data_IF_621869844987
#
_entry.id   IF_621869844987
#
_cell.length_a   1.000
_cell.length_b   1.000
_cell.length_c   1.000
_cell.angle_alpha   90.00
_cell.angle_beta   90.00
_cell.angle_gamma   90.00
#
_symmetry.space_group_name_H-M   'P 1'
#
loop_
_entity.id
_entity.type
_entity.pdbx_description
1 polymer ?
#
# COMPACT_ATOMS: atom_id res chain seq x y z
N UNK A 1 7.68 -3.48 -11.67
CA UNK A 1 7.33 -5.33 -10.85
C UNK A 1 7.62 -6.05 -11.36
N UNK A 2 7.86 -7.05 -10.90
CA UNK A 2 8.78 -7.95 -11.79
C UNK A 2 7.69 -9.19 -11.61
N UNK A 3 6.91 -9.87 -12.34
CA UNK A 3 5.83 -11.24 -12.23
C UNK A 3 6.25 -11.95 -12.42
N UNK A 4 5.94 -13.26 -12.01
CA UNK A 4 6.07 -15.06 -11.91
C UNK A 4 4.88 -15.40 -12.92
N UNK A 5 3.73 -14.39 -13.02
CA UNK A 5 2.79 -14.88 -13.70
C UNK A 5 2.04 -14.22 -14.77
N UNK A 6 1.43 -14.06 -15.86
CA UNK A 6 0.84 -12.69 -16.49
C UNK A 6 -0.29 -12.51 -16.06
N UNK A 7 -0.57 -11.58 -16.01
CA UNK A 7 -1.38 -10.10 -15.51
C UNK A 7 -2.89 -10.58 -15.75
N UNK A 8 -3.05 -11.43 -17.06
CA UNK A 8 -4.28 -12.13 -17.57
C UNK A 8 -5.40 -13.01 -16.77
N UNK A 9 -4.20 -13.61 -15.95
CA UNK A 9 -4.98 -14.77 -14.67
C UNK A 9 -5.79 -13.87 -13.69
N UNK A 10 -5.53 -12.33 -13.52
CA UNK A 10 -6.32 -11.87 -12.77
C UNK A 10 -7.98 -12.35 -12.89
N UNK A 11 -8.85 -12.23 -12.21
CA UNK A 11 -10.32 -12.35 -12.44
C UNK A 11 -11.00 -10.64 -11.71
N UNK A 12 -12.46 -10.51 -11.80
CA UNK A 12 -12.64 -9.32 -11.14
C UNK A 12 -12.26 -8.84 -9.70
N UNK A 13 -11.53 -8.43 -9.38
CA UNK A 13 -11.06 -7.20 -8.73
C UNK A 13 -12.15 -5.76 -8.11
N UNK A 14 -12.82 -5.21 -8.97
CA UNK A 14 -13.54 -3.99 -8.79
C UNK A 14 -14.72 -3.98 -8.36
N UNK A 15 -15.59 -4.94 -7.97
CA UNK A 15 -16.18 -4.95 -7.33
C UNK A 15 -16.38 -5.25 -5.94
N UNK A 16 -15.37 -6.17 -5.65
CA UNK A 16 -14.68 -5.99 -4.26
C UNK A 16 -13.60 -4.68 -3.67
N UNK A 17 -13.82 -3.89 -4.35
CA UNK A 17 -12.45 -2.93 -4.15
C UNK A 17 -13.87 -1.26 -4.19
N UNK A 18 -14.93 -1.63 -5.22
CA UNK A 18 -16.25 -0.37 -4.47
C UNK A 18 -16.98 -0.90 -3.36
N UNK A 19 -17.23 -2.25 -2.78
CA UNK A 19 -17.84 -2.84 -1.65
C UNK A 19 -17.05 -1.98 -0.45
N UNK A 20 -15.51 -2.25 -0.24
CA UNK A 20 -14.61 -2.06 0.70
C UNK A 20 -14.33 -0.40 0.47
N UNK A 21 -14.67 0.51 -0.99
CA UNK A 21 -14.53 2.03 -0.78
C UNK A 21 -15.66 2.28 0.10
N UNK A 22 -17.48 1.75 -0.55
CA UNK A 22 -18.35 2.25 0.04
C UNK A 22 -18.13 1.97 1.74
N UNK A 23 -17.61 1.19 1.99
CA UNK A 23 -17.70 0.92 3.89
C UNK A 23 -16.59 1.60 4.30
N UNK A 24 -15.54 2.06 3.17
CA UNK A 24 -14.37 3.17 3.92
C UNK A 24 -15.23 4.62 4.00
N UNK A 25 -15.78 4.71 3.05
CA UNK A 25 -16.95 6.11 2.96
C UNK A 25 -17.72 6.36 4.45
N UNK A 26 -18.47 5.45 3.93
CA UNK A 26 -19.32 5.29 5.18
C UNK A 26 -18.71 5.78 6.66
N UNK A 27 -17.75 5.64 7.03
CA UNK A 27 -17.00 5.30 7.86
C UNK A 27 -16.44 7.11 7.85
N UNK A 28 -15.60 7.33 7.11
CA UNK A 28 -15.22 8.52 6.69
C UNK A 28 -16.54 9.71 6.83
N UNK A 29 -17.51 9.67 6.36
CA UNK A 29 -18.64 10.77 6.34
C UNK A 29 -19.10 11.04 8.09
N UNK A 30 -18.50 9.79 9.16
CA UNK A 30 -18.84 10.53 10.74
C UNK A 30 -18.12 11.10 11.31
N UNK A 31 -16.93 11.07 10.75
CA UNK A 31 -15.84 12.03 11.42
C UNK A 31 -15.02 13.00 10.42
N UNK A 32 -14.97 14.29 10.43
CA UNK A 32 -14.47 15.19 9.53
C UNK A 32 -12.93 15.44 9.96
N UNK A 33 -12.73 15.23 11.06
CA UNK A 33 -11.40 14.90 11.23
C UNK A 33 -10.54 13.75 10.35
N UNK A 34 -11.19 12.84 10.52
CA UNK A 34 -10.44 11.21 10.27
C UNK A 34 -10.59 11.48 8.54
N UNK A 35 -11.49 12.46 8.02
CA UNK A 35 -12.13 12.27 6.14
C UNK A 35 -10.87 13.79 6.02
N UNK A 36 -10.41 14.38 6.62
CA UNK A 36 -9.76 15.65 6.61
C UNK A 36 -8.19 14.99 6.28
N UNK A 37 -7.33 14.26 7.35
CA UNK A 37 -6.89 13.11 6.99
C UNK A 37 -6.69 12.42 5.95
N UNK A 38 -7.30 11.47 5.71
CA UNK A 38 -7.54 10.82 4.77
C UNK A 38 -7.57 11.69 3.21
N UNK A 39 -8.15 13.21 3.31
CA UNK A 39 -7.73 13.61 1.88
C UNK A 39 -6.55 14.39 1.78
N UNK A 40 -5.84 14.81 2.86
CA UNK A 40 -4.33 15.26 2.93
C UNK A 40 -3.47 14.07 2.43
N UNK A 41 -3.45 12.83 3.17
CA UNK A 41 -2.92 11.64 2.42
C UNK A 41 -2.89 11.48 0.98
N UNK A 42 -3.86 11.42 0.63
CA UNK A 42 -4.11 11.14 -0.93
C UNK A 42 -3.24 12.32 -2.07
N UNK A 43 -4.28 14.07 -0.94
CA UNK A 43 -3.08 14.82 -1.51
C UNK A 43 -1.73 14.68 -2.24
N UNK A 44 -0.86 14.22 -0.61
CA UNK A 44 0.07 14.09 -0.92
C UNK A 44 0.81 13.17 -1.36
N UNK A 45 0.28 12.06 -1.36
CA UNK A 45 0.47 10.41 -2.74
C UNK A 45 0.30 10.85 -4.10
N UNK A 46 -0.41 11.36 -4.36
CA UNK A 46 -0.31 12.43 -5.57
C UNK A 46 0.25 13.18 -5.75
N UNK A 47 0.73 14.20 -5.26
CA UNK A 47 2.10 15.12 -5.54
C UNK A 47 3.15 14.65 -5.08
N UNK A 48 3.65 13.69 -4.60
CA UNK A 48 4.35 12.82 -4.81
C UNK A 48 4.80 12.00 -5.56
N UNK A 49 4.00 11.64 -6.94
CA UNK A 49 3.89 10.93 -8.13
C UNK A 49 3.38 9.45 -7.71
N UNK A 50 2.95 9.47 -6.94
CA UNK A 50 3.04 7.52 -6.24
C UNK A 50 1.63 7.46 -6.77
N UNK A 51 0.53 8.34 -7.09
CA UNK A 51 -0.97 7.94 -7.69
C UNK A 51 -0.63 8.88 -9.10
N UNK A 52 -1.95 9.09 -10.02
CA UNK A 52 -2.85 9.77 -10.75
C UNK A 52 -4.11 9.58 -11.21
N UNK A 53 -4.83 10.68 -10.93
CA UNK A 53 -6.31 10.45 -11.41
C UNK A 53 -6.57 9.53 -13.00
N UNK A 54 -7.30 8.66 -12.78
CA UNK A 54 -8.01 8.07 -14.64
C UNK A 54 -8.68 9.39 -14.95
N UNK A 55 -8.40 10.02 -15.74
CA UNK A 55 -9.10 10.74 -17.28
C UNK A 55 -10.00 9.73 -18.15
N UNK A 56 -9.41 8.79 -18.47
CA UNK A 56 -10.10 7.88 -19.83
C UNK A 56 -11.16 7.23 -19.13
N UNK A 57 -12.37 7.11 -20.52
CA UNK A 57 -13.32 6.15 -20.25
C UNK A 57 -12.91 4.55 -20.19
N UNK A 58 -11.70 4.91 -20.96
CA UNK A 58 -11.55 3.28 -21.64
C UNK A 58 -10.65 2.43 -20.50
N UNK A 59 -10.98 1.50 -19.96
CA UNK A 59 -10.51 0.82 -19.00
C UNK A 59 -9.56 -0.33 -19.84
N UNK A 60 -8.02 -0.35 -19.53
CA UNK A 60 -7.33 -1.37 -20.15
C UNK A 60 -7.49 -2.47 -20.15
N UNK A 61 -7.61 -3.74 -21.07
CA UNK A 61 -7.94 -5.26 -20.47
C UNK A 61 -7.77 -5.85 -19.42
N UNK A 62 -6.69 -5.23 -19.24
CA UNK A 62 -5.88 -6.48 -17.73
C UNK A 62 -5.53 -4.98 -16.56
N UNK A 63 -6.77 -5.07 -16.18
CA UNK A 63 -6.99 -4.12 -14.80
C UNK A 63 -7.06 -5.45 -13.30
N UNK A 64 -6.39 -4.60 -12.03
CA UNK A 64 -6.42 -5.10 -10.62
C UNK A 64 -6.84 -3.78 -9.92
N UNK A 65 -7.93 -3.56 -9.48
CA UNK A 65 -8.05 -2.53 -8.05
C UNK A 65 -7.61 -3.09 -6.60
N UNK A 66 -6.84 -2.66 -6.35
CA UNK A 66 -6.30 -2.61 -4.96
C UNK A 66 -7.16 -1.95 -3.87
N UNK A 67 -7.64 -3.04 -3.08
CA UNK A 67 -8.30 -2.02 -2.24
C UNK A 67 -7.48 -1.57 -1.11
N UNK A 68 -7.99 -0.35 -0.37
CA UNK A 68 -7.57 -0.01 0.56
C UNK A 68 -7.73 0.39 1.75
N UNK A 69 -7.05 0.51 2.91
CA UNK A 69 -7.77 0.85 4.02
C UNK A 69 -6.62 1.34 5.18
N UNK A 70 -7.65 2.44 5.88
CA UNK A 70 -6.77 2.99 7.02
C UNK A 70 -5.72 1.70 8.04
N UNK A 71 -5.13 2.73 8.75
CA UNK A 71 -4.69 2.39 10.52
C UNK A 71 -4.25 3.81 10.91
N UNK A 72 -5.70 3.81 11.37
CA UNK A 72 -6.07 5.42 12.29
C UNK A 72 -5.31 5.13 13.95
N UNK A 73 -4.26 5.67 14.68
CA UNK A 73 -3.82 5.79 15.41
C UNK A 73 -3.49 7.49 16.11
N UNK A 74 -4.78 7.78 16.75
CA UNK A 74 -4.74 9.53 17.04
C UNK A 74 -4.02 9.74 18.19
N UNK A 75 -3.47 8.76 18.94
CA UNK A 75 -2.46 9.17 19.93
C UNK A 75 -0.94 9.25 19.66
N UNK A 76 -0.72 9.06 18.21
CA UNK A 76 0.48 9.93 17.53
C UNK A 76 0.62 10.84 17.14
N UNK A 77 2.07 11.21 17.67
CA UNK A 77 2.15 12.69 17.86
C UNK A 77 2.19 13.32 16.18
N UNK A 78 3.14 12.38 15.20
CA UNK A 78 3.47 12.65 13.84
C UNK A 78 2.54 11.72 12.70
N UNK A 79 2.39 10.59 12.77
CA UNK A 79 1.41 9.94 11.67
C UNK A 79 0.37 9.53 12.27
N UNK A 80 -0.96 10.55 12.48
CA UNK A 80 -2.05 9.53 13.25
C UNK A 80 -2.64 9.10 12.01
N UNK A 81 -2.66 8.77 10.63
CA UNK A 81 -3.07 8.23 9.62
C UNK A 81 -2.01 7.57 8.54
N UNK A 82 -1.98 6.15 8.54
CA UNK A 82 -1.70 5.57 7.68
C UNK A 82 -2.62 5.27 6.68
N UNK A 83 -2.83 5.16 5.52
CA UNK A 83 -3.45 4.23 4.22
C UNK A 83 -2.49 2.68 3.94
N UNK A 84 -3.14 1.91 3.36
CA UNK A 84 -2.76 0.59 3.36
C UNK A 84 -3.18 0.24 2.49
N UNK A 85 -2.48 -0.11 0.96
CA UNK A 85 -3.20 -0.71 -0.06
C UNK A 85 -2.95 -2.39 -0.17
N UNK A 86 -4.19 -2.95 -0.28
CA UNK A 86 -4.05 -4.47 0.02
C UNK A 86 -4.42 -5.48 -0.89
N UNK A 87 -2.96 -5.91 -1.28
CA UNK A 87 -2.31 -6.32 -2.33
C UNK A 87 -2.69 -8.14 -2.36
N UNK A 88 -2.85 -8.60 -1.52
CA UNK A 88 -3.78 -9.61 -0.99
C UNK A 88 -4.76 -9.93 -1.07
N UNK A 89 -5.77 -9.16 -1.58
CA UNK A 89 -7.34 -8.95 -1.88
C UNK A 89 -7.60 -10.41 -3.05
N UNK A 90 -7.92 -11.47 -2.66
CA UNK A 90 -8.29 -12.09 -3.77
C UNK A 90 -9.08 -12.11 -4.53
N UNK A 91 -9.36 -11.89 -6.09
CA UNK A 91 -10.38 -11.83 -7.11
C UNK A 91 -10.89 -12.80 -6.87
N UNK A 92 -12.09 -12.35 -7.95
CA UNK A 92 -13.19 -13.86 -8.21
C UNK A 92 -12.24 -15.15 -8.55
N UNK A 93 -11.32 -15.18 -9.32
CA UNK A 93 -10.37 -16.15 -9.59
C UNK A 93 -9.50 -16.43 -8.94
N UNK A 94 -9.61 -16.43 -7.20
CA UNK A 94 -8.94 -16.61 -6.13
C UNK A 94 -7.59 -16.32 -6.20
N UNK A 95 -7.18 -15.25 -6.97
CA UNK A 95 -6.15 -15.04 -6.90
C UNK A 95 -5.52 -13.48 -6.83
N UNK A 96 -4.65 -13.29 -6.10
CA UNK A 96 -4.32 -11.82 -5.81
C UNK A 96 -3.18 -11.34 -6.29
N UNK A 97 -2.53 -9.87 -5.75
CA UNK A 97 -1.15 -9.38 -6.94
C UNK A 97 -0.30 -9.77 -6.52
N UNK A 98 -0.07 -10.49 -4.92
CA UNK A 98 1.05 -10.69 -3.95
C UNK A 98 1.22 -12.03 -4.64
N UNK A 99 0.00 -13.02 -5.06
CA UNK A 99 0.60 -14.38 -5.52
C UNK A 99 1.56 -14.56 -6.84
N UNK A 100 0.99 -13.34 -7.45
CA UNK A 100 1.53 -13.52 -9.04
C UNK A 100 2.86 -12.43 -9.16
N UNK A 101 3.36 -11.88 -8.00
CA UNK A 101 4.42 -11.14 -7.96
C UNK A 101 5.45 -12.08 -7.14
N UNK A 102 6.97 -11.18 -7.60
CA UNK A 102 7.97 -12.49 -7.25
C UNK A 102 8.46 -11.95 -5.57
N UNK A 103 8.80 -12.57 -5.03
CA UNK A 103 9.17 -12.25 -3.72
C UNK A 103 11.03 -12.14 -3.92
N UNK A 104 11.18 -10.61 -4.11
CA UNK A 104 12.88 -10.60 -4.49
C UNK A 104 13.83 -10.61 -3.99
N UNK A 105 13.84 -12.06 -3.27
CA UNK A 105 14.45 -12.54 -3.02
C UNK A 105 15.89 -12.06 -1.50
N UNK A 106 15.97 -12.81 -0.25
CA UNK A 106 16.80 -12.19 0.69
C UNK A 106 17.86 -11.36 -0.05
N UNK A 107 17.94 -9.47 0.09
CA UNK A 107 18.87 -9.09 -0.83
C UNK A 107 19.42 -9.18 0.59
N UNK A 108 18.92 -8.39 1.87
CA UNK A 108 19.79 -8.21 3.14
C UNK A 108 20.79 -8.98 3.72
N UNK A 109 22.13 -8.85 3.94
CA UNK A 109 23.38 -9.69 4.48
C UNK A 109 22.61 -10.16 6.08
N UNK A 110 22.86 -11.15 6.59
CA UNK A 110 22.81 -11.84 7.94
C UNK A 110 22.64 -10.37 8.88
N UNK A 111 21.88 -10.67 9.77
CA UNK A 111 21.62 -9.46 11.12
C UNK A 111 22.48 -9.77 12.26
N UNK A 112 23.46 -10.87 12.01
CA UNK A 112 24.11 -11.30 13.02
C UNK A 112 25.43 -10.60 13.10
N UNK A 113 25.71 -10.59 11.56
CA UNK A 113 27.05 -10.30 10.75
C UNK A 113 27.02 -8.38 10.86
N UNK A 114 25.90 -8.38 10.41
CA UNK A 114 25.13 -6.25 10.79
C UNK A 114 25.44 -6.14 12.05
N UNK A 115 24.92 -6.91 12.92
CA UNK A 115 25.06 -6.35 14.56
C UNK A 115 27.09 -6.50 14.96
N UNK A 116 27.24 -7.27 14.39
CA UNK A 116 28.74 -7.67 14.75
C UNK A 116 29.47 -6.27 14.05
N UNK A 117 29.30 -6.00 13.36
CA UNK A 117 30.54 -4.67 12.30
C UNK A 117 29.65 -3.59 13.24
N UNK A 118 28.08 -3.43 13.62
CA UNK A 118 27.67 -2.36 14.36
C UNK A 118 28.39 -1.83 15.34
N UNK A 119 28.44 -3.19 15.96
CA UNK A 119 29.27 -2.78 17.46
C UNK A 119 30.77 -2.86 17.42
N UNK A 120 31.63 -3.00 16.13
CA UNK A 120 32.77 -2.90 16.05
C UNK A 120 33.37 -1.09 15.58
N UNK A 121 32.63 -0.32 15.81
CA UNK A 121 32.77 1.13 16.18
C UNK A 121 32.27 1.85 16.93
N UNK A 122 32.87 2.97 17.41
CA UNK A 122 32.92 3.11 19.00
C UNK A 122 31.51 4.58 19.02
N UNK A 123 31.17 4.94 17.63
CA UNK A 123 30.33 5.80 17.40
C UNK A 123 29.53 5.75 16.27
N UNK A 124 28.09 5.47 16.36
CA UNK A 124 27.06 4.80 15.71
C UNK A 124 25.74 5.41 15.26
N UNK A 125 25.51 5.83 13.77
CA UNK A 125 24.64 6.88 12.86
C UNK A 125 23.46 6.68 13.17
N UNK A 126 22.16 6.55 13.22
CA UNK A 126 20.94 6.00 13.06
C UNK A 126 20.06 7.72 12.34
N UNK A 127 19.52 6.95 11.20
CA UNK A 127 18.49 8.46 10.70
C UNK A 127 17.47 7.46 10.07
N UNK A 128 16.58 8.21 10.04
CA UNK A 128 14.91 7.06 9.68
C UNK A 128 14.71 7.94 8.12
N UNK A 129 14.76 7.33 7.24
CA UNK A 129 15.00 7.58 6.01
C UNK A 129 13.16 7.95 5.86
N UNK A 130 12.85 9.35 4.65
CA UNK A 130 11.27 9.27 4.72
C UNK A 130 11.03 8.99 2.70
#
# INVERSE_FOLDING_TARGET
MPLKKEPSCFGNSKDIALKRLGSLWNRLARDENYLNLYREFLRDYERLGHMKEVTNETEPEITYYATHHRIYRPEKSTTKLRVVFNCSSLTDNEISLNDIQYNGGVIQEDLFAQMLRFRAYTYAFTEDIK
#
